data_IF_356421072768
#
_entry.id   IF_356421072768
#
_cell.length_a   1.000
_cell.length_b   1.000
_cell.length_c   1.000
_cell.angle_alpha   90.00
_cell.angle_beta   90.00
_cell.angle_gamma   90.00
#
_symmetry.space_group_name_H-M   'P 1'
#
loop_
_entity.id
_entity.type
_entity.pdbx_description
1 polymer ?
#
# COMPACT_ATOMS: atom_id res chain seq x y z
N UNK A 1 47.01 58.89 37.16
CA UNK A 1 46.33 58.35 35.96
C UNK A 1 46.53 57.06 35.79
N UNK A 2 45.67 56.36 35.88
CA UNK A 2 46.09 54.77 35.56
C UNK A 2 44.80 54.61 34.26
N UNK A 3 45.00 54.56 32.91
CA UNK A 3 44.32 53.83 31.92
C UNK A 3 44.11 52.23 32.05
N UNK A 4 42.74 51.83 32.31
CA UNK A 4 42.01 50.60 32.25
C UNK A 4 41.92 50.38 30.85
N UNK A 5 42.35 49.48 30.66
CA UNK A 5 42.17 48.66 29.09
C UNK A 5 41.34 47.70 29.24
N UNK A 6 40.03 48.11 28.52
CA UNK A 6 38.49 47.41 28.47
C UNK A 6 38.93 45.98 27.29
N UNK A 7 38.94 44.61 27.95
CA UNK A 7 39.05 43.43 26.78
C UNK A 7 37.83 43.34 26.04
N UNK A 8 37.93 43.78 25.01
CA UNK A 8 36.56 43.16 24.35
C UNK A 8 36.47 41.84 23.90
N UNK A 9 35.46 40.72 24.70
CA UNK A 9 35.28 39.42 24.45
C UNK A 9 34.18 38.89 23.32
N UNK A 10 34.53 38.79 21.71
CA UNK A 10 34.06 38.08 20.93
C UNK A 10 33.63 37.37 20.70
N UNK A 11 32.17 36.99 21.26
CA UNK A 11 31.39 35.72 21.03
C UNK A 11 30.88 35.27 19.53
N UNK A 12 31.93 33.98 19.33
CA UNK A 12 31.41 33.57 18.04
C UNK A 12 30.40 32.78 17.89
N UNK A 13 29.17 33.33 17.94
CA UNK A 13 27.82 31.96 17.82
C UNK A 13 28.20 31.28 16.56
N UNK A 14 28.51 30.00 16.67
CA UNK A 14 28.41 29.22 16.33
C UNK A 14 27.05 28.64 15.59
N UNK A 15 26.23 29.08 14.73
CA UNK A 15 25.00 28.85 14.10
C UNK A 15 25.10 27.16 13.51
N UNK A 16 25.02 26.03 14.12
CA UNK A 16 24.96 24.96 13.78
C UNK A 16 23.81 24.44 12.96
N UNK A 17 23.70 24.43 11.19
CA UNK A 17 22.61 24.42 10.78
C UNK A 17 22.18 23.04 10.82
N UNK A 18 21.78 22.41 11.74
CA UNK A 18 21.15 21.09 11.47
C UNK A 18 20.16 20.77 10.24
N UNK A 19 21.05 20.66 9.24
CA UNK A 19 20.12 20.37 7.79
C UNK A 19 19.36 18.53 8.16
N UNK A 20 17.95 18.80 8.11
CA UNK A 20 17.07 18.21 8.50
C UNK A 20 17.40 17.31 6.63
N UNK A 21 18.07 15.93 7.23
CA UNK A 21 17.93 15.07 6.11
C UNK A 21 16.88 14.32 6.04
N UNK A 22 15.72 14.88 5.18
CA UNK A 22 14.22 14.22 4.81
C UNK A 22 14.71 13.41 3.84
N UNK A 23 14.12 12.12 4.76
CA UNK A 23 14.56 10.38 4.19
C UNK A 23 13.55 10.80 2.72
N UNK A 24 14.32 10.45 1.35
CA UNK A 24 13.70 10.30 -0.08
C UNK A 24 12.43 9.44 0.36
N UNK A 25 11.42 10.36 -0.44
CA UNK A 25 10.34 9.51 -0.55
C UNK A 25 10.21 8.27 -1.92
N UNK A 26 10.64 7.35 -1.11
CA UNK A 26 10.52 6.28 -2.61
C UNK A 26 9.37 6.09 -3.04
N UNK A 27 7.94 6.75 -2.96
CA UNK A 27 6.55 6.49 -3.95
C UNK A 27 7.32 7.50 -5.27
N UNK A 28 6.95 6.93 -6.24
CA UNK A 28 6.97 7.44 -7.23
C UNK A 28 6.08 8.60 -7.91
N UNK A 29 6.70 9.65 -7.93
CA UNK A 29 6.00 11.18 -8.49
C UNK A 29 4.70 10.98 -9.18
N UNK A 30 3.58 12.03 -8.84
CA UNK A 30 1.99 11.55 -9.20
C UNK A 30 2.47 11.98 -10.62
N UNK A 31 3.59 12.44 -11.74
CA UNK A 31 3.62 12.63 -13.03
C UNK A 31 4.34 11.48 -13.73
N UNK A 32 4.89 10.28 -12.53
CA UNK A 32 6.01 9.65 -13.09
C UNK A 32 5.45 9.08 -14.47
N UNK A 33 6.43 8.63 -15.24
CA UNK A 33 5.82 8.19 -16.64
C UNK A 33 6.00 7.05 -16.75
N UNK A 34 4.59 6.43 -17.71
CA UNK A 34 4.63 5.15 -18.09
C UNK A 34 3.32 4.18 -16.94
N UNK A 35 3.08 5.17 -15.75
CA UNK A 35 1.59 4.64 -15.05
C UNK A 35 0.57 5.53 -16.18
N UNK A 36 -0.28 4.50 -16.10
CA UNK A 36 -1.95 4.77 -16.08
C UNK A 36 -3.23 4.54 -14.83
N UNK A 37 -4.00 5.51 -14.89
CA UNK A 37 -4.65 5.14 -13.69
C UNK A 37 -5.93 3.54 -14.51
N UNK A 38 -6.23 2.48 -12.76
CA UNK A 38 -6.59 1.56 -12.91
C UNK A 38 -8.36 1.65 -12.76
N UNK A 39 -8.81 3.13 -11.77
CA UNK A 39 -10.27 3.49 -11.90
C UNK A 39 -9.84 4.97 -12.95
N UNK A 40 -11.17 5.12 -13.76
CA UNK A 40 -11.24 6.21 -14.22
C UNK A 40 -12.05 7.02 -13.63
N UNK A 41 -12.33 7.09 -12.29
CA UNK A 41 -13.50 8.19 -11.20
C UNK A 41 -14.59 8.53 -11.26
N UNK A 42 -15.27 7.90 -12.46
CA UNK A 42 -16.77 7.44 -12.81
C UNK A 42 -17.15 6.34 -12.34
N UNK A 43 -16.91 5.44 -13.03
CA UNK A 43 -17.41 3.75 -12.87
C UNK A 43 -16.63 3.24 -12.55
N UNK A 44 -16.97 1.57 -12.22
CA UNK A 44 -15.81 0.57 -12.30
C UNK A 44 -15.95 -0.24 -13.60
N UNK A 45 -15.72 0.25 -14.75
CA UNK A 45 -15.27 -0.32 -16.19
C UNK A 45 -14.01 -0.64 -15.81
N UNK A 46 -13.81 -1.95 -16.57
CA UNK A 46 -12.43 -2.80 -15.87
C UNK A 46 -12.18 -3.68 -15.11
N UNK A 47 -13.06 -3.34 -14.36
CA UNK A 47 -13.27 -4.44 -12.62
C UNK A 47 -14.72 -4.97 -12.71
N UNK A 48 -14.64 -6.35 -11.94
CA UNK A 48 -15.62 -7.12 -11.55
C UNK A 48 -15.82 -7.23 -10.21
N UNK A 49 -16.88 -7.36 -10.13
CA UNK A 49 -17.13 -7.66 -8.78
C UNK A 49 -19.08 -7.84 -8.47
N UNK A 50 -19.51 -8.50 -6.93
CA UNK A 50 -20.81 -8.55 -6.64
C UNK A 50 -20.87 -7.60 -5.19
N UNK A 51 -19.64 -7.84 -4.85
CA UNK A 51 -19.62 -6.70 -3.39
C UNK A 51 -20.60 -5.40 -3.83
N UNK A 52 -20.82 -4.56 -2.82
CA UNK A 52 -21.40 -2.95 -2.92
C UNK A 52 -20.03 -2.25 -3.23
N UNK A 53 -19.20 -1.97 -4.00
CA UNK A 53 -18.29 -1.08 -4.35
C UNK A 53 -18.46 -0.03 -5.06
N UNK A 54 -18.25 1.15 -4.73
CA UNK A 54 -19.21 2.30 -5.37
C UNK A 54 -18.13 3.57 -5.52
N UNK A 55 -18.04 4.26 -6.53
CA UNK A 55 -17.47 5.26 -6.97
C UNK A 55 -17.67 6.56 -6.48
N UNK A 56 -16.87 7.17 -5.28
CA UNK A 56 -17.33 8.31 -4.99
C UNK A 56 -17.17 9.58 -5.43
N UNK A 57 -18.02 10.67 -5.16
CA UNK A 57 -17.74 11.86 -5.81
C UNK A 57 -16.66 12.71 -5.87
N UNK A 58 -15.48 12.38 -5.36
CA UNK A 58 -14.24 12.70 -5.22
C UNK A 58 -13.60 11.64 -6.11
N UNK A 59 -14.12 10.80 -7.07
CA UNK A 59 -13.47 9.74 -7.58
C UNK A 59 -12.82 8.92 -6.98
N UNK A 60 -12.57 8.33 -5.51
CA UNK A 60 -12.11 7.42 -4.46
C UNK A 60 -13.20 5.97 -5.08
N UNK A 61 -12.94 4.99 -5.45
CA UNK A 61 -13.42 4.03 -5.03
C UNK A 61 -13.57 3.39 -3.59
N UNK A 62 -14.74 2.86 -3.06
CA UNK A 62 -14.81 2.68 -1.71
C UNK A 62 -15.77 1.16 -1.61
N UNK A 63 -15.68 0.61 -0.37
CA UNK A 63 -16.64 -0.32 -0.28
C UNK A 63 -17.60 0.10 0.84
N UNK A 64 -19.08 -0.52 0.43
CA UNK A 64 -20.03 -0.37 1.30
C UNK A 64 -20.59 -1.59 2.00
N UNK A 65 -20.32 -2.02 2.93
CA UNK A 65 -20.55 -3.33 3.27
C UNK A 65 -22.55 -3.38 3.54
N UNK A 66 -23.25 -4.15 2.95
CA UNK A 66 -24.56 -4.60 2.77
C UNK A 66 -24.75 -5.37 4.44
N UNK A 67 -26.01 -4.55 5.23
CA UNK A 67 -26.75 -5.21 6.11
C UNK A 67 -26.20 -6.89 6.25
N UNK A 68 -25.63 -7.23 7.30
CA UNK A 68 -25.54 -8.90 7.30
C UNK A 68 -24.24 -9.57 6.78
N UNK A 69 -23.45 -8.64 5.81
CA UNK A 69 -22.32 -9.26 5.49
C UNK A 69 -21.34 -8.92 6.37
N UNK A 70 -20.80 -10.10 6.04
CA UNK A 70 -19.73 -9.99 7.11
C UNK A 70 -18.58 -11.51 6.46
N UNK A 71 -17.30 -11.18 7.10
CA UNK A 71 -15.84 -12.46 6.65
C UNK A 71 -15.30 -12.19 4.96
N UNK A 72 -14.39 -12.80 5.11
CA UNK A 72 -13.29 -12.77 3.99
C UNK A 72 -13.80 -13.50 3.07
N UNK A 73 -14.13 -14.97 3.51
CA UNK A 73 -14.41 -15.75 2.27
C UNK A 73 -15.82 -15.45 1.40
N UNK A 74 -16.50 -14.47 0.94
CA UNK A 74 -16.43 -13.64 -0.13
C UNK A 74 -16.36 -13.07 -1.13
N UNK A 75 -15.43 -14.49 -1.69
CA UNK A 75 -14.10 -14.23 -2.93
C UNK A 75 -14.26 -13.35 -4.15
N UNK A 76 -15.99 -13.49 -4.50
CA UNK A 76 -16.99 -13.20 -5.66
C UNK A 76 -17.12 -11.52 -5.39
N UNK A 77 -17.13 -11.15 -4.00
CA UNK A 77 -17.22 -9.74 -4.16
C UNK A 77 -16.05 -9.01 -3.65
N UNK A 78 -14.95 -9.89 -3.68
CA UNK A 78 -13.91 -8.32 -4.30
C UNK A 78 -13.97 -8.09 -5.35
N UNK A 79 -13.42 -6.55 -5.58
CA UNK A 79 -13.13 -5.85 -6.65
C UNK A 79 -12.10 -6.26 -7.77
N UNK A 80 -11.78 -7.29 -8.82
CA UNK A 80 -10.84 -6.98 -9.38
C UNK A 80 -10.35 -6.85 -10.89
N UNK A 81 -9.73 -6.44 -11.12
CA UNK A 81 -9.68 -6.49 -13.15
C UNK A 81 -9.89 -7.51 -13.72
N UNK A 82 -10.63 -7.13 -14.91
CA UNK A 82 -10.56 -7.57 -15.84
C UNK A 82 -9.86 -8.10 -16.69
N UNK A 83 -8.40 -7.17 -16.68
CA UNK A 83 -6.98 -7.07 -17.28
C UNK A 83 -6.17 -8.59 -16.37
N UNK A 84 -5.51 -9.49 -16.83
CA UNK A 84 -4.46 -10.06 -16.71
C UNK A 84 -3.19 -8.91 -16.44
N UNK A 85 -2.22 -9.16 -14.75
CA UNK A 85 -0.81 -8.30 -14.57
C UNK A 85 -0.17 -9.39 -14.31
N UNK A 86 0.76 -9.18 -15.54
CA UNK A 86 2.60 -9.79 -15.04
C UNK A 86 3.28 -9.09 -14.07
N UNK A 87 4.40 -8.18 -14.44
CA UNK A 87 5.12 -7.71 -14.32
C UNK A 87 5.00 -6.18 -14.15
N UNK A 88 4.96 -5.58 -12.82
CA UNK A 88 4.84 -4.37 -12.63
C UNK A 88 4.65 -3.73 -11.72
N UNK A 89 5.06 -2.18 -11.17
CA UNK A 89 4.49 -1.62 -10.28
C UNK A 89 3.31 -0.96 -10.24
N UNK A 90 2.23 -1.15 -9.17
CA UNK A 90 1.18 -0.71 -8.72
C UNK A 90 1.57 -0.08 -7.32
N UNK A 91 0.66 1.40 -7.41
CA UNK A 91 1.07 2.66 -6.97
C UNK A 91 -0.58 2.91 -6.62
N UNK A 92 -0.55 2.89 -4.90
CA UNK A 92 -2.03 3.38 -4.81
C UNK A 92 -2.21 4.00 -3.44
N UNK A 93 -3.57 4.81 -3.17
CA UNK A 93 -3.86 4.95 -1.63
C UNK A 93 -4.93 4.47 -1.25
N UNK A 94 -4.95 4.07 0.22
CA UNK A 94 -5.76 3.50 0.48
C UNK A 94 -6.55 4.03 2.34
N UNK A 95 -7.55 3.90 2.68
CA UNK A 95 -7.57 4.70 3.71
C UNK A 95 -8.98 3.60 4.59
N UNK A 96 -8.77 3.10 5.94
CA UNK A 96 -9.37 2.21 6.62
C UNK A 96 -10.14 2.95 8.06
N UNK A 97 -11.38 2.47 8.55
CA UNK A 97 -12.09 2.72 9.67
C UNK A 97 -10.82 1.97 10.97
N UNK A 98 -11.11 2.29 12.27
CA UNK A 98 -10.52 1.44 13.47
C UNK A 98 -11.26 0.49 12.85
N UNK A 99 -10.37 -0.75 13.57
CA UNK A 99 -10.37 -1.88 13.16
C UNK A 99 -10.36 -2.63 11.91
N UNK A 100 -10.52 -2.02 10.48
CA UNK A 100 -10.57 -2.03 9.28
C UNK A 100 -9.83 -3.08 9.04
N UNK A 101 -10.12 -3.69 7.74
CA UNK A 101 -9.51 -4.88 7.24
C UNK A 101 -9.80 -5.00 5.22
N UNK A 102 -8.83 -5.18 4.41
CA UNK A 102 -8.76 -5.39 3.59
C UNK A 102 -7.56 -5.91 2.89
N UNK A 103 -6.84 -5.84 1.72
CA UNK A 103 -5.99 -6.47 1.30
C UNK A 103 -5.91 -6.60 -0.20
N UNK A 104 -4.84 -5.68 -0.89
CA UNK A 104 -4.25 -5.78 -2.17
C UNK A 104 -3.72 -7.31 -2.92
N UNK A 105 -4.53 -7.88 -3.40
CA UNK A 105 -4.58 -9.61 -4.07
C UNK A 105 -3.69 -9.04 -5.28
N UNK A 106 -2.41 -9.82 -5.31
CA UNK A 106 -1.75 -9.71 -6.78
C UNK A 106 -1.23 -10.99 -7.76
N UNK A 107 -1.77 -10.87 -8.79
CA UNK A 107 -1.72 -12.11 -9.76
C UNK A 107 -2.31 -13.35 -9.30
N UNK A 108 -3.33 -13.08 -8.62
CA UNK A 108 -4.24 -13.99 -8.59
C UNK A 108 -5.04 -14.73 -9.97
N UNK A 109 -4.43 -16.43 -10.05
CA UNK A 109 -4.77 -16.70 -10.96
C UNK A 109 -6.65 -17.36 -11.11
N UNK A 110 -7.32 -17.66 -10.26
CA UNK A 110 -8.66 -18.01 -10.26
C UNK A 110 -9.37 -17.24 -8.88
N UNK A 111 -10.07 -16.80 -9.24
CA UNK A 111 -10.84 -15.68 -8.40
C UNK A 111 -12.03 -16.34 -6.93
N UNK A 112 -12.40 -17.71 -7.68
CA UNK A 112 -12.86 -18.67 -6.52
C UNK A 112 -11.79 -19.00 -5.58
N UNK A 113 -10.54 -19.17 -5.89
CA UNK A 113 -9.38 -19.01 -4.42
C UNK A 113 -8.41 -17.95 -4.28
N UNK A 114 -8.71 -16.84 -4.45
CA UNK A 114 -7.52 -15.86 -4.53
C UNK A 114 -6.17 -15.79 -3.67
N UNK A 115 -6.93 -16.73 -2.30
CA UNK A 115 -6.17 -16.92 -1.62
C UNK A 115 -4.87 -17.84 -1.88
N UNK A 116 -5.11 -18.85 -2.29
CA UNK A 116 -4.36 -20.21 -2.96
C UNK A 116 -3.52 -19.91 -4.67
N UNK A 117 -4.01 -19.16 -4.49
CA UNK A 117 -3.80 -18.67 -6.64
C UNK A 117 -3.26 -17.53 -6.67
N UNK A 118 -3.36 -16.30 -5.83
CA UNK A 118 -2.49 -14.77 -6.12
C UNK A 118 -1.69 -14.96 -4.38
N UNK A 119 -1.39 -13.77 -4.63
CA UNK A 119 -0.57 -13.37 -2.97
C UNK A 119 -0.88 -11.91 -2.61
N UNK A 120 -1.10 -11.59 -1.59
CA UNK A 120 -1.92 -10.18 -0.78
C UNK A 120 -0.79 -9.42 -0.11
N UNK A 121 -0.77 -8.37 -0.09
CA UNK A 121 -0.40 -6.92 0.56
C UNK A 121 -0.89 -7.02 1.65
N UNK A 122 -1.37 -7.03 2.87
CA UNK A 122 -2.17 -6.89 4.02
C UNK A 122 -2.52 -5.17 4.02
N UNK A 123 -3.74 -4.93 4.33
CA UNK A 123 -4.18 -3.31 4.80
C UNK A 123 -5.02 -4.26 5.97
N UNK A 124 -4.62 -3.52 7.46
CA UNK A 124 -5.12 -4.01 8.38
C UNK A 124 -5.08 -2.41 9.65
N UNK A 125 -5.96 -2.16 10.12
CA UNK A 125 -5.59 -1.27 11.37
C UNK A 125 -4.70 -1.71 12.35
N UNK A 126 -3.31 -1.43 12.38
CA UNK A 126 -2.49 -2.05 13.27
C UNK A 126 -1.72 -1.07 13.88
N UNK A 127 -2.38 0.27 13.71
CA UNK A 127 -1.28 1.55 14.13
C UNK A 127 -1.19 1.36 15.66
N UNK A 128 0.47 1.61 16.31
CA UNK A 128 0.82 1.55 16.71
C UNK A 128 1.46 0.08 17.10
N UNK A 129 1.34 -0.44 16.62
CA UNK A 129 1.87 -2.24 16.83
C UNK A 129 3.19 -2.27 16.44
N UNK A 130 4.24 -2.03 17.59
CA UNK A 130 5.70 -2.21 17.35
C UNK A 130 6.31 -3.34 16.85
N UNK A 131 5.97 -4.56 16.64
CA UNK A 131 6.67 -5.35 15.69
C UNK A 131 5.40 -6.54 15.12
N UNK A 132 5.17 -5.95 13.63
CA UNK A 132 4.45 -6.09 12.87
C UNK A 132 4.68 -7.85 12.51
N UNK A 133 3.86 -8.78 11.91
CA UNK A 133 4.08 -9.66 11.26
C UNK A 133 3.11 -9.70 9.74
N UNK A 134 3.52 -10.98 9.47
CA UNK A 134 3.36 -11.29 7.90
C UNK A 134 1.50 -10.73 7.33
N UNK A 135 0.82 -10.89 8.79
CA UNK A 135 -0.78 -10.90 8.61
C UNK A 135 -1.02 -9.36 8.89
N UNK A 136 0.00 -8.48 9.52
CA UNK A 136 -0.19 -6.69 9.98
C UNK A 136 -0.01 -6.04 8.47
N UNK A 137 -0.70 -4.93 8.45
CA UNK A 137 -0.37 -4.11 7.88
C UNK A 137 0.73 -3.70 6.77
N UNK A 138 0.98 -3.61 5.42
CA UNK A 138 2.65 -3.81 4.93
C UNK A 138 2.93 -5.44 4.55
N UNK A 139 2.28 -6.42 5.58
CA UNK A 139 2.88 -7.85 5.54
C UNK A 139 2.63 -8.32 3.94
N UNK A 140 3.14 -9.58 3.78
CA UNK A 140 2.99 -10.91 2.83
C UNK A 140 2.01 -11.58 3.14
N UNK A 141 1.00 -12.10 3.67
CA UNK A 141 -0.19 -12.73 4.15
C UNK A 141 0.59 -14.16 3.82
N UNK A 142 0.68 -15.06 5.07
CA UNK A 142 1.43 -16.32 4.71
C UNK A 142 3.04 -16.54 4.55
N UNK A 143 3.67 -14.84 4.19
CA UNK A 143 5.26 -14.99 3.70
C UNK A 143 5.87 -14.61 4.80
N UNK A 144 5.77 -12.95 4.75
CA UNK A 144 6.69 -12.03 5.28
C UNK A 144 6.45 -11.27 6.18
N UNK A 145 6.74 -10.84 7.15
CA UNK A 145 5.86 -9.32 7.59
C UNK A 145 7.05 -8.03 7.35
N UNK A 146 6.02 -6.75 7.17
CA UNK A 146 6.89 -5.49 7.43
C UNK A 146 8.33 -5.15 8.07
N UNK A 147 9.25 -5.09 7.53
CA UNK A 147 10.36 -4.43 8.68
C UNK A 147 10.38 -3.51 9.45
N UNK A 148 8.92 -2.72 9.40
CA UNK A 148 8.26 -1.56 10.05
C UNK A 148 7.11 -1.65 10.13
N UNK A 149 6.07 -0.82 10.87
CA UNK A 149 4.89 -0.79 10.50
C UNK A 149 4.46 0.62 10.41
N UNK A 150 4.38 1.15 9.02
CA UNK A 150 4.27 2.30 8.95
C UNK A 150 2.95 2.91 8.79
N UNK A 151 1.75 2.05 9.14
CA UNK A 151 0.65 2.25 9.29
C UNK A 151 0.11 3.89 9.91
N UNK A 152 -0.96 4.74 9.31
CA UNK A 152 -0.92 5.56 10.11
C UNK A 152 -2.38 5.36 10.86
N UNK A 153 -2.98 6.43 12.19
CA UNK A 153 -3.83 6.86 12.63
C UNK A 153 -5.28 6.13 11.49
N UNK A 154 -6.19 5.13 12.30
CA UNK A 154 -7.72 5.10 11.27
C UNK A 154 -8.20 6.43 10.82
N UNK A 155 -8.67 6.24 9.69
CA UNK A 155 -9.35 7.42 9.23
C UNK A 155 -8.43 8.25 8.39
N UNK A 156 -6.96 8.58 8.23
CA UNK A 156 -6.35 8.86 7.55
C UNK A 156 -5.46 7.90 6.10
N UNK A 157 -5.25 8.85 4.92
CA UNK A 157 -4.43 8.03 3.79
C UNK A 157 -3.28 7.44 3.94
N UNK A 158 -3.13 6.38 4.01
CA UNK A 158 -1.98 5.56 3.57
C UNK A 158 -1.70 4.98 2.32
N UNK A 159 -0.47 4.75 2.01
CA UNK A 159 0.11 4.93 0.38
C UNK A 159 1.06 3.09 0.27
N UNK A 160 0.55 2.68 -0.73
CA UNK A 160 1.43 1.79 -1.41
C UNK A 160 2.06 1.82 -2.56
N UNK A 161 3.10 1.53 -2.70
CA UNK A 161 3.81 1.26 -3.78
C UNK A 161 4.39 -0.35 -4.36
N UNK A 162 4.01 -1.14 -4.25
CA UNK A 162 4.30 -2.66 -4.96
C UNK A 162 4.65 -2.72 -6.42
N UNK A 163 5.53 -2.91 -5.95
CA UNK A 163 6.76 -3.41 -7.65
C UNK A 163 6.78 -5.04 -7.43
N UNK A 164 6.31 -5.85 -8.16
CA UNK A 164 6.45 -7.19 -8.96
C UNK A 164 6.86 -7.44 -9.92
N UNK A 165 8.25 -7.88 -9.59
CA UNK A 165 9.18 -8.32 -11.30
C UNK A 165 9.64 -9.78 -11.22
N UNK A 166 9.19 -10.76 -12.21
CA UNK A 166 9.66 -12.06 -12.10
C UNK A 166 9.01 -12.55 -10.95
N UNK A 167 9.72 -13.14 -9.60
CA UNK A 167 9.53 -13.64 -8.56
C UNK A 167 9.81 -12.38 -7.55
N UNK A 168 10.40 -11.46 -7.70
CA UNK A 168 10.70 -10.39 -6.58
C UNK A 168 9.40 -9.48 -6.27
N UNK A 169 9.32 -9.07 -5.40
CA UNK A 169 8.39 -8.07 -4.54
C UNK A 169 8.59 -7.24 -3.75
N UNK A 170 8.73 -6.01 -4.08
CA UNK A 170 9.14 -4.88 -3.05
C UNK A 170 7.70 -4.55 -2.71
N UNK A 171 7.33 -3.83 -1.15
CA UNK A 171 6.85 -2.66 -1.05
C UNK A 171 7.08 -1.94 -0.46
N UNK A 172 6.96 -0.83 -0.63
CA UNK A 172 6.95 0.78 0.04
C UNK A 172 5.41 1.52 0.49
N UNK A 173 6.19 1.54 1.75
CA UNK A 173 4.80 1.65 2.42
C UNK A 173 4.90 3.05 3.33
N UNK A 174 4.11 3.71 3.32
CA UNK A 174 4.16 5.80 3.65
C UNK A 174 5.88 6.47 3.43
N UNK A 175 6.16 6.05 2.25
CA UNK A 175 7.76 6.45 1.77
C UNK A 175 9.02 5.69 2.15
N UNK A 176 8.66 4.16 2.98
CA UNK A 176 9.60 3.25 3.57
C UNK A 176 9.64 2.12 2.66
N UNK A 177 10.73 1.66 2.22
CA UNK A 177 10.73 0.52 1.81
C UNK A 177 10.48 -0.63 2.97
N UNK A 178 9.07 -1.38 2.69
CA UNK A 178 9.37 -1.99 4.27
C UNK A 178 9.06 -3.62 4.07
N UNK A 179 9.27 -4.37 2.35
CA UNK A 179 9.96 -5.62 1.64
C UNK A 179 10.85 -5.47 0.89
N UNK A 180 11.39 -6.38 0.53
CA UNK A 180 11.94 -6.65 -0.08
C UNK A 180 12.33 -8.41 -0.57
N UNK A 181 11.90 -9.05 -1.32
CA UNK A 181 11.18 -10.45 -1.06
C UNK A 181 11.53 -11.19 -2.49
N UNK A 182 11.68 -12.75 -2.56
CA UNK A 182 11.56 -13.59 -3.30
C UNK A 182 10.29 -14.40 -3.09
N UNK A 183 9.11 -14.67 -3.87
CA UNK A 183 8.07 -15.61 -3.84
C UNK A 183 8.63 -16.83 -3.07
N UNK A 184 9.51 -17.10 -3.73
CA UNK A 184 10.24 -18.31 -3.61
C UNK A 184 10.83 -18.89 -2.08
N UNK A 185 10.80 -17.54 -1.81
CA UNK A 185 11.76 -17.53 -0.47
C UNK A 185 10.93 -17.52 0.75
N UNK A 186 9.78 -16.95 0.12
CA UNK A 186 9.01 -17.20 1.45
C UNK A 186 7.37 -17.66 1.20
N UNK A 187 7.72 -19.08 0.50
CA UNK A 187 6.83 -19.96 0.75
C UNK A 187 5.65 -19.77 -0.32
N UNK A 188 5.90 -18.89 -1.48
CA UNK A 188 5.13 -18.87 -2.48
C UNK A 188 5.45 -19.05 -3.56
N UNK A 189 6.20 -20.02 -3.76
CA UNK A 189 6.99 -20.76 -5.11
C UNK A 189 5.91 -21.08 -6.05
N UNK A 190 4.63 -21.47 -5.92
CA UNK A 190 3.46 -21.88 -6.74
C UNK A 190 2.67 -21.09 -7.15
N UNK A 191 2.85 -19.76 -6.92
CA UNK A 191 1.94 -18.38 -6.76
C UNK A 191 2.66 -18.32 -8.31
N UNK A 192 1.80 -17.83 -9.94
CA UNK A 192 1.78 -17.23 -10.81
C UNK A 192 2.22 -16.31 -11.24
N UNK A 193 2.82 -15.85 -12.48
CA UNK A 193 3.31 -14.82 -12.69
C UNK A 193 2.22 -14.30 -14.13
N UNK A 194 1.25 -14.09 -14.01
CA UNK A 194 0.22 -13.54 -14.76
C UNK A 194 -1.09 -14.19 -14.00
N UNK A 195 -1.92 -12.78 -13.53
CA UNK A 195 -3.11 -12.79 -12.95
C UNK A 195 -3.85 -11.63 -12.23
N UNK A 196 -4.89 -11.56 -12.24
CA UNK A 196 -6.03 -10.51 -11.52
C UNK A 196 -5.27 -9.70 -10.41
N UNK A 197 -5.03 -8.31 -10.26
CA UNK A 197 -5.31 -7.81 -9.34
C UNK A 197 -6.50 -7.57 -8.24
N UNK A 198 -6.90 -7.61 -7.26
CA UNK A 198 -8.12 -7.59 -6.91
C UNK A 198 -7.79 -7.14 -5.82
N UNK A 199 -8.84 -6.04 -4.69
CA UNK A 199 -9.11 -5.59 -3.29
C UNK A 199 -10.21 -6.53 -2.60
N UNK A 200 -9.91 -6.32 -1.64
CA UNK A 200 -10.26 -7.29 -0.36
C UNK A 200 -11.82 -6.84 0.29
N UNK A 201 -13.35 -7.69 -0.07
CA UNK A 201 -13.86 -7.43 0.69
C UNK A 201 -14.59 -8.39 2.02
N UNK A 202 -13.72 -7.51 3.04
CA UNK A 202 -13.95 -8.00 4.75
C UNK A 202 -15.28 -7.53 4.87
N UNK A 203 -16.45 -7.25 4.50
CA UNK A 203 -17.55 -6.42 4.94
C UNK A 203 -17.22 -5.37 5.81
N UNK A 204 -16.57 -4.47 5.76
CA UNK A 204 -15.38 -3.43 6.03
C UNK A 204 -14.94 -2.57 5.19
N UNK A 205 -15.39 -1.42 5.89
CA UNK A 205 -15.43 -0.42 5.33
C UNK A 205 -13.79 0.10 4.83
N UNK A 206 -13.76 0.75 3.23
CA UNK A 206 -12.08 0.62 2.82
C UNK A 206 -12.89 1.92 2.02
N UNK A 207 -11.65 2.85 1.58
CA UNK A 207 -11.67 3.31 0.54
C UNK A 207 -10.27 3.67 -0.70
N UNK A 208 -10.10 3.63 -1.52
CA UNK A 208 -9.08 3.43 -2.46
C UNK A 208 -8.87 4.74 -3.46
N UNK A 209 -7.86 5.52 -3.61
CA UNK A 209 -7.77 7.01 -4.60
C UNK A 209 -6.36 6.49 -5.43
N UNK A 210 -6.40 7.11 -6.30
CA UNK A 210 -4.73 7.05 -6.75
C UNK A 210 -4.35 6.21 -7.02
N UNK A 211 -5.27 5.08 -7.94
CA UNK A 211 -4.84 3.73 -8.03
C UNK A 211 -4.58 3.75 -9.14
N UNK A 212 -3.06 2.95 -9.84
CA UNK A 212 -2.46 3.26 -11.14
C UNK A 212 -1.24 2.20 -11.09
N UNK A 213 -1.15 2.02 -12.18
CA UNK A 213 0.01 1.26 -12.40
C UNK A 213 1.03 1.01 -13.62
N UNK A 214 1.91 0.73 -13.34
CA UNK A 214 3.06 0.90 -14.89
C UNK A 214 3.34 -0.96 -14.81
N UNK A 215 3.26 -1.03 -16.02
CA UNK A 215 3.43 -2.59 -16.49
C UNK A 215 5.10 -2.97 -17.11
N UNK A 216 6.07 -3.65 -16.68
CA UNK A 216 7.38 -3.23 -16.92
C UNK A 216 7.83 -4.58 -18.41
N UNK A 217 8.68 -4.22 -18.36
CA UNK A 217 9.00 -5.36 -19.85
C UNK A 217 10.00 -6.22 -19.53
#
# INVERSE_FOLDING_TARGET
>A
LKLTTMKLASLFACLCLAASVHAEDLHPAADAAGFVPLFNGKDLAGWKTTGNWLVEADGSVSLHPREGEKGWQRYDAYIATEKLYGDFVLDLEFKINAKGNSGVFMRVGDMKEPVKTGFEVQILDTYGLEKPGHHDCGGIVGGIGPSKNMVKPAGEWNRYTITVKGRSVKVVFNGEQVIDASLDDIKMADRPNLGHIAFQDEALRVWYRNVRIKELK
#
